data_IF_743014504609
#
_entry.id   IF_743014504609
#
_cell.length_a   1.000
_cell.length_b   1.000
_cell.length_c   1.000
_cell.angle_alpha   90.00
_cell.angle_beta   90.00
_cell.angle_gamma   90.00
#
_symmetry.space_group_name_H-M   'P 1'
#
loop_
_entity.id
_entity.type
_entity.pdbx_description
1 polymer ?
#
# COMPACT_ATOMS: atom_id res chain seq x y z
N UNK A 1 -7.82 11.97 -5.79
CA UNK A 1 -7.59 10.67 -6.18
C UNK A 1 -8.89 9.54 -5.85
N UNK A 2 -9.57 9.52 -6.85
CA UNK A 2 -10.73 8.47 -6.72
C UNK A 2 -10.27 7.05 -7.51
N UNK A 3 -9.01 7.04 -7.74
CA UNK A 3 -8.74 5.95 -8.76
C UNK A 3 -8.35 4.37 -7.19
N UNK A 4 -9.20 3.87 -7.83
CA UNK A 4 -9.07 2.66 -7.34
C UNK A 4 -7.53 1.92 -8.01
N UNK A 5 -7.52 1.38 -6.56
CA UNK A 5 -6.13 0.64 -6.31
C UNK A 5 -5.77 -1.10 -5.50
N UNK A 6 -4.73 -1.48 -5.88
CA UNK A 6 -4.90 -2.77 -5.18
C UNK A 6 -2.88 -2.93 -5.37
N UNK A 7 -2.48 -3.74 -4.58
CA UNK A 7 -1.17 -3.81 -4.27
C UNK A 7 -0.67 -5.16 -5.34
N UNK A 8 0.09 -4.67 -6.52
CA UNK A 8 0.31 -5.85 -7.01
C UNK A 8 0.74 -7.20 -6.94
N UNK A 9 1.03 -8.08 -7.26
CA UNK A 9 0.73 -9.48 -7.70
C UNK A 9 2.64 -9.59 -7.12
N UNK A 10 3.16 -10.45 -6.54
CA UNK A 10 4.40 -10.34 -5.93
C UNK A 10 5.00 -9.65 -5.28
N UNK A 11 4.62 -8.56 -4.54
CA UNK A 11 4.77 -7.55 -3.75
C UNK A 11 5.21 -8.41 -2.16
N UNK A 12 6.55 -8.33 -2.39
CA UNK A 12 6.96 -9.43 -0.72
C UNK A 12 7.53 -8.31 0.35
N UNK A 13 6.94 -8.74 1.07
CA UNK A 13 7.01 -7.98 2.70
C UNK A 13 8.02 -8.55 4.11
N UNK A 14 8.57 -8.35 4.51
CA UNK A 14 9.52 -8.94 5.40
C UNK A 14 9.58 -7.92 6.33
N UNK A 15 9.41 -8.41 7.96
CA UNK A 15 9.90 -8.29 9.04
C UNK A 15 10.82 -7.42 9.33
N UNK A 16 11.89 -6.45 9.76
CA UNK A 16 12.89 -6.38 10.11
C UNK A 16 13.03 -5.89 11.80
N UNK A 17 11.73 -5.75 12.13
CA UNK A 17 11.80 -5.12 14.05
C UNK A 17 10.77 -3.96 14.04
N UNK A 18 11.37 -2.84 13.68
CA UNK A 18 11.00 -1.54 13.66
C UNK A 18 10.24 -0.94 12.44
N UNK A 19 10.57 -1.22 11.03
CA UNK A 19 10.77 -1.28 10.14
C UNK A 19 10.36 -2.67 8.85
N UNK A 20 9.69 -2.49 8.18
CA UNK A 20 9.52 -3.39 7.21
C UNK A 20 10.28 -3.24 5.71
N UNK A 21 10.76 -4.68 5.16
CA UNK A 21 11.45 -4.51 3.80
C UNK A 21 9.88 -4.62 2.71
N UNK A 22 9.86 -4.24 1.68
CA UNK A 22 9.14 -4.38 0.44
C UNK A 22 9.74 -4.23 -0.73
N UNK A 23 9.78 -5.37 -1.53
CA UNK A 23 10.14 -5.77 -2.33
C UNK A 23 8.83 -5.60 -3.38
N UNK A 24 8.85 -4.83 -4.68
CA UNK A 24 8.22 -4.02 -6.12
C UNK A 24 8.77 -5.03 -7.19
N UNK A 25 7.95 -5.44 -7.29
CA UNK A 25 8.13 -6.54 -8.43
C UNK A 25 8.14 -5.57 -10.02
N UNK A 26 7.01 -4.53 -9.79
CA UNK A 26 7.01 -3.51 -10.66
C UNK A 26 8.38 -2.69 -11.19
N UNK A 27 9.02 -2.64 -10.36
CA UNK A 27 9.80 -1.53 -9.75
C UNK A 27 11.16 -2.10 -9.96
N UNK A 28 11.29 -3.45 -9.70
CA UNK A 28 12.76 -3.96 -9.20
C UNK A 28 13.14 -3.68 -7.99
N UNK A 29 12.21 -2.65 -7.24
CA UNK A 29 13.37 -1.96 -6.31
C UNK A 29 12.83 -2.51 -4.62
N UNK A 30 14.11 -2.81 -3.55
CA UNK A 30 13.50 -2.71 -2.35
C UNK A 30 13.59 -1.65 -1.62
N UNK A 31 12.14 -1.05 -0.89
CA UNK A 31 12.04 0.08 0.04
C UNK A 31 11.87 -0.42 1.76
N UNK A 32 12.43 0.55 2.24
CA UNK A 32 11.93 0.89 3.73
C UNK A 32 10.19 0.84 4.37
N UNK A 33 9.79 0.50 4.43
CA UNK A 33 8.27 0.91 5.08
C UNK A 33 8.44 0.93 6.67
N UNK A 34 7.03 1.79 7.44
CA UNK A 34 6.55 1.83 8.25
C UNK A 34 5.34 0.48 8.33
N UNK A 35 5.25 0.57 9.38
CA UNK A 35 3.30 -0.19 9.78
C UNK A 35 2.36 -0.12 9.11
N UNK A 36 2.01 1.15 9.29
CA UNK A 36 1.04 1.99 7.90
C UNK A 36 1.33 1.79 6.97
N UNK A 37 1.94 2.13 6.30
CA UNK A 37 2.31 1.54 5.02
C UNK A 37 1.99 -0.14 4.45
N UNK A 38 2.77 -0.80 5.28
CA UNK A 38 2.19 -2.28 5.24
C UNK A 38 0.92 -2.48 5.48
N UNK A 39 0.23 -1.73 6.32
CA UNK A 39 -1.07 -1.89 6.79
C UNK A 39 -1.70 -1.59 5.32
N UNK A 40 -1.64 -0.57 4.55
CA UNK A 40 -2.51 -0.08 3.40
C UNK A 40 -2.25 -1.07 2.53
N UNK A 41 -0.93 -2.08 2.20
CA UNK A 41 -0.63 -3.26 1.43
C UNK A 41 -1.39 -4.23 1.82
N UNK A 42 -1.22 -4.49 2.79
CA UNK A 42 -2.36 -5.67 3.07
C UNK A 42 -3.93 -5.85 2.85
N UNK A 43 -4.42 -4.52 3.57
CA UNK A 43 -5.72 -3.92 3.21
C UNK A 43 -5.80 -4.09 1.54
N UNK A 44 -4.98 -3.49 0.48
CA UNK A 44 -5.38 -3.62 -0.79
C UNK A 44 -5.02 -4.89 -1.86
N UNK A 45 -4.32 -6.12 -0.87
CA UNK A 45 -4.09 -7.22 -1.06
C UNK A 45 -5.62 -7.88 -0.91
N UNK A 46 -6.35 -7.41 0.24
CA UNK A 46 -7.98 -8.40 0.29
C UNK A 46 -8.58 -7.97 -0.40
N UNK A 47 -8.41 -6.61 -0.53
CA UNK A 47 -9.55 -5.85 -1.55
C UNK A 47 -9.15 -4.47 -1.96
N UNK A 48 -9.24 -4.27 -3.67
CA UNK A 48 -8.63 -3.48 -4.01
C UNK A 48 -9.42 -1.73 -3.51
N UNK A 49 -8.79 -0.66 -3.43
CA UNK A 49 -9.78 0.36 -2.57
C UNK A 49 -9.32 1.68 -3.60
N UNK A 50 -9.40 2.53 -2.44
CA UNK A 50 -9.05 4.12 -2.95
C UNK A 50 -8.40 4.12 -1.47
N UNK A 51 -7.44 5.47 -1.24
CA UNK A 51 -6.99 6.28 -0.22
C UNK A 51 -7.87 6.68 1.21
N UNK A 52 -9.01 7.24 0.76
CA UNK A 52 -10.10 7.51 1.74
C UNK A 52 -10.55 6.40 2.64
N UNK A 53 -11.11 5.13 1.60
CA UNK A 53 -11.57 3.75 1.97
C UNK A 53 -10.93 3.26 3.25
N UNK A 54 -8.93 3.13 2.51
CA UNK A 54 -7.88 2.73 3.34
C UNK A 54 -7.49 3.33 4.69
N UNK A 55 -7.53 4.73 4.59
CA UNK A 55 -7.68 5.69 5.76
C UNK A 55 -8.77 5.40 6.94
N UNK A 56 -10.39 5.34 6.04
CA UNK A 56 -11.25 4.89 6.94
C UNK A 56 -11.01 3.67 7.63
N UNK A 57 -11.47 2.78 7.01
CA UNK A 57 -10.63 1.35 7.46
C UNK A 57 -9.32 1.40 8.84
N UNK A 58 -8.45 1.66 8.52
CA UNK A 58 -7.39 1.94 9.04
C UNK A 58 -7.38 2.71 10.52
N UNK A 59 -8.71 3.71 10.28
CA UNK A 59 -9.10 4.96 11.42
C UNK A 59 -9.82 3.76 12.52
N UNK A 60 -10.22 3.01 11.92
CA UNK A 60 -11.61 2.16 12.33
C UNK A 60 -10.62 1.18 13.72
N UNK A 61 -9.81 0.69 12.96
CA UNK A 61 -8.78 -0.21 13.65
C UNK A 61 -7.92 0.07 14.68
N UNK A 62 -7.12 0.64 14.76
CA UNK A 62 -6.62 2.10 15.24
C UNK A 62 -7.35 3.08 16.25
N UNK A 63 -8.45 3.18 16.13
CA UNK A 63 -9.16 4.23 17.19
C UNK A 63 -8.60 5.36 17.19
N UNK A 64 -8.32 5.76 15.91
CA UNK A 64 -7.92 7.07 15.62
C UNK A 64 -8.82 7.86 14.59
N UNK A 65 -8.41 9.16 14.57
CA UNK A 65 -9.63 10.40 13.51
C UNK A 65 -9.35 9.84 12.56
N UNK A 66 -10.61 10.16 11.25
CA UNK A 66 -10.01 9.56 10.27
C UNK A 66 -9.68 10.89 9.26
N UNK A 67 -9.56 12.22 10.09
CA UNK A 67 -8.68 13.03 9.47
C UNK A 67 -6.84 13.16 9.70
N UNK A 68 -6.76 12.62 10.96
CA UNK A 68 -5.54 12.51 11.39
C UNK A 68 -5.11 10.98 10.24
N UNK A 69 -5.79 9.99 10.50
CA UNK A 69 -5.32 8.75 9.53
C UNK A 69 -4.95 9.57 7.87
N UNK A 70 -5.88 10.57 7.53
CA UNK A 70 -5.62 10.99 5.66
C UNK A 70 -4.56 11.75 5.96
N UNK A 71 -4.21 12.35 7.27
CA UNK A 71 -2.98 13.23 6.54
C UNK A 71 -1.63 12.90 6.42
N UNK A 72 -1.63 11.59 7.59
CA UNK A 72 -0.51 10.66 7.46
C UNK A 72 0.02 9.41 6.67
N UNK A 73 -1.77 9.19 6.18
CA UNK A 73 -1.58 8.25 4.63
C UNK A 73 -1.61 9.01 3.87
N UNK A 74 -1.64 9.95 3.64
CA UNK A 74 -1.11 10.90 2.10
C UNK A 74 -0.31 11.25 1.84
N UNK A 75 1.18 11.23 2.50
CA UNK A 75 2.24 11.07 1.60
C UNK A 75 3.05 10.00 1.42
N UNK A 76 2.68 8.95 2.69
CA UNK A 76 2.45 7.92 2.32
C UNK A 76 2.08 6.93 1.00
N UNK A 77 1.56 7.24 0.87
CA UNK A 77 0.26 6.95 -0.49
C UNK A 77 0.71 7.08 -2.00
N UNK A 78 1.43 8.26 -2.18
CA UNK A 78 2.49 8.74 -2.98
C UNK A 78 4.08 8.02 -2.81
N UNK A 79 4.79 7.69 -2.14
CA UNK A 79 5.11 6.93 -1.91
C UNK A 79 5.33 5.07 -2.58
N UNK A 80 4.42 5.07 -2.03
CA UNK A 80 3.87 3.27 -2.88
C UNK A 80 3.51 3.61 -3.83
N UNK A 81 2.94 4.52 -4.84
CA UNK A 81 2.43 4.88 -5.83
C UNK A 81 4.19 4.92 -6.72
N UNK A 82 5.18 5.58 -6.22
CA UNK A 82 6.31 5.84 -6.89
C UNK A 82 7.16 4.98 -6.63
N UNK A 83 6.99 3.92 -5.71
CA UNK A 83 7.86 2.65 -5.45
C UNK A 83 7.38 1.56 -6.27
N UNK A 84 6.61 1.60 -6.94
CA UNK A 84 5.36 1.03 -7.46
C UNK A 84 4.67 -0.05 -6.75
N UNK A 85 4.37 0.30 -5.91
CA UNK A 85 3.89 -0.64 -5.02
C UNK A 85 2.54 -0.52 -5.00
N UNK A 86 2.43 -0.06 -5.22
CA UNK A 86 0.45 0.13 -5.96
C UNK A 86 0.32 0.35 -7.40
N UNK A 87 -0.54 -0.25 -7.63
CA UNK A 87 -1.08 -0.50 -9.39
C UNK A 87 -2.74 -0.66 -9.34
N UNK A 88 -3.35 0.11 -10.40
CA UNK A 88 -4.90 0.52 -10.70
C UNK A 88 -5.11 -0.89 -10.78
N UNK A 89 -6.60 -1.28 -10.26
CA UNK A 89 -7.13 -2.26 -10.19
C UNK A 89 -7.36 -2.91 -11.02
N UNK A 90 -7.71 -2.28 -12.61
CA UNK A 90 -8.30 -2.85 -13.89
C UNK A 90 -7.09 -2.71 -14.69
N UNK A 91 -5.70 -2.73 -14.31
CA UNK A 91 -4.55 -2.75 -14.65
C UNK A 91 -4.70 -4.45 -15.14
N UNK A 92 -4.25 -4.82 -16.31
CA UNK A 92 -3.80 -5.97 -16.75
C UNK A 92 -2.55 -6.68 -15.86
N UNK A 93 -2.64 -7.78 -14.94
CA UNK A 93 -1.85 -8.28 -14.26
C UNK A 93 -0.22 -8.38 -14.98
N UNK A 94 0.82 -7.49 -14.72
CA UNK A 94 2.17 -8.04 -15.54
C UNK A 94 2.67 -8.78 -14.81
N UNK A 95 2.26 -10.33 -15.00
CA UNK A 95 3.03 -11.54 -15.11
C UNK A 95 4.47 -11.25 -15.15
N UNK A 96 5.08 -10.60 -14.29
CA UNK A 96 6.48 -10.65 -14.24
C UNK A 96 6.75 -12.51 -14.49
N UNK A 97 7.17 -12.61 -15.75
CA UNK A 97 7.50 -13.92 -16.35
C UNK A 97 8.96 -14.72 -15.22
N UNK A 98 8.50 -15.96 -14.38
CA UNK A 98 9.63 -15.99 -14.04
C UNK A 98 10.32 -17.31 -15.31
#
# INVERSE_FOLDING_TARGET
MNRVMRTPVGVRLADLGELWSAFSPLSGQTVLLNTEAVAILELLRESPGNLAQMCQTLAMDTGLAADEMQQRCSGVWQELLDAGLLEAAGARPTSASA
#
